data_IF_209254868487
#
_entry.id   IF_209254868487
#
_cell.length_a   1.000
_cell.length_b   1.000
_cell.length_c   1.000
_cell.angle_alpha   90.00
_cell.angle_beta   90.00
_cell.angle_gamma   90.00
#
_symmetry.space_group_name_H-M   'P 1'
#
loop_
_entity.id
_entity.type
_entity.pdbx_description
1 polymer ?
#
# COMPACT_ATOMS: atom_id res chain seq x y z
N UNK A 1 -25.28 17.72 25.71
CA UNK A 1 -23.95 17.98 25.70
C UNK A 1 -22.93 17.12 26.59
N UNK A 2 -23.58 15.85 27.32
CA UNK A 2 -22.42 14.98 27.09
C UNK A 2 -22.41 13.99 26.25
N UNK A 3 -23.25 13.88 25.10
CA UNK A 3 -22.98 13.22 24.10
C UNK A 3 -22.30 13.81 22.85
N UNK A 4 -21.88 15.01 23.01
CA UNK A 4 -21.40 15.86 22.13
C UNK A 4 -19.98 15.33 22.83
N UNK A 5 -19.38 15.64 23.66
CA UNK A 5 -17.84 15.74 24.64
C UNK A 5 -17.74 14.10 24.26
N UNK A 6 -18.35 13.20 24.30
CA UNK A 6 -17.97 11.66 23.87
C UNK A 6 -17.67 11.56 22.42
N UNK A 7 -18.37 11.79 21.54
CA UNK A 7 -18.11 11.90 20.23
C UNK A 7 -16.91 12.79 19.73
N UNK A 8 -16.51 13.56 20.23
CA UNK A 8 -15.36 14.74 19.84
C UNK A 8 -14.18 14.16 20.66
N UNK A 9 -14.58 13.05 21.41
CA UNK A 9 -13.33 12.53 21.97
C UNK A 9 -13.24 11.14 20.95
N UNK A 10 -14.07 10.42 20.90
CA UNK A 10 -13.95 9.05 19.69
C UNK A 10 -13.50 10.10 18.31
N UNK A 11 -13.43 10.77 17.85
CA UNK A 11 -13.02 11.55 17.06
C UNK A 11 -11.63 12.19 17.17
N UNK A 12 -11.50 12.53 18.13
CA UNK A 12 -10.10 12.75 18.67
C UNK A 12 -9.08 11.15 18.47
N UNK A 13 -9.78 10.08 19.14
CA UNK A 13 -8.85 9.04 19.38
C UNK A 13 -8.88 8.10 17.54
N UNK A 14 -9.87 8.39 16.94
CA UNK A 14 -9.97 7.87 15.53
C UNK A 14 -8.95 8.64 14.78
N UNK A 15 -8.91 10.04 15.01
CA UNK A 15 -7.33 10.91 14.07
C UNK A 15 -6.51 10.18 14.40
N UNK A 16 -6.20 10.55 16.04
CA UNK A 16 -4.74 9.05 16.63
C UNK A 16 -4.64 8.15 15.68
N UNK A 17 -5.64 7.49 15.44
CA UNK A 17 -5.08 5.88 15.19
C UNK A 17 -4.84 6.71 13.53
N UNK A 18 -5.28 7.37 12.88
CA UNK A 18 -5.47 7.16 11.45
C UNK A 18 -4.06 7.95 11.15
N UNK A 19 -3.38 8.60 12.17
CA UNK A 19 -2.05 9.24 12.25
C UNK A 19 -1.02 7.66 12.39
N UNK A 20 -1.01 7.20 13.44
CA UNK A 20 -0.39 5.73 13.29
C UNK A 20 -0.99 4.80 12.24
N UNK A 21 -1.70 4.55 11.64
CA UNK A 21 -1.60 4.06 10.02
C UNK A 21 -1.30 4.86 9.00
N UNK A 22 -1.26 5.53 9.07
CA UNK A 22 -0.25 6.58 7.88
C UNK A 22 1.32 6.33 7.98
N UNK A 23 1.55 6.66 9.69
CA UNK A 23 2.93 6.19 9.33
C UNK A 23 3.87 5.06 9.26
N UNK A 24 2.58 3.98 9.65
CA UNK A 24 3.02 2.02 9.56
C UNK A 24 2.78 2.38 7.59
N UNK A 25 1.58 3.02 7.19
CA UNK A 25 2.00 2.71 5.58
C UNK A 25 2.94 3.90 5.14
N UNK A 26 3.44 4.36 5.63
CA UNK A 26 4.43 5.43 4.62
C UNK A 26 6.02 4.52 5.18
N UNK A 27 6.32 3.80 6.55
CA UNK A 27 7.04 3.54 6.48
C UNK A 27 7.33 2.16 5.86
N UNK A 28 6.06 1.36 5.60
CA UNK A 28 6.16 0.16 5.00
C UNK A 28 6.60 -0.04 3.65
N UNK A 29 5.86 1.27 2.96
CA UNK A 29 5.97 1.51 1.49
C UNK A 29 7.66 1.78 0.97
N UNK A 30 8.27 2.67 2.22
CA UNK A 30 9.38 3.37 2.14
C UNK A 30 10.41 1.37 2.02
N UNK A 31 10.24 0.80 3.27
CA UNK A 31 10.91 -0.46 2.98
C UNK A 31 10.87 -1.50 1.76
N UNK A 32 9.22 -1.49 1.20
CA UNK A 32 9.14 -2.07 0.23
C UNK A 32 9.61 -1.74 -1.20
N UNK A 33 9.78 -0.47 -1.35
CA UNK A 33 10.45 0.51 -1.93
C UNK A 33 12.27 0.07 -2.29
N UNK A 34 12.99 -0.21 -0.64
CA UNK A 34 14.40 -0.34 -0.68
C UNK A 34 14.42 -1.75 -0.86
N UNK A 35 13.50 -2.77 -0.52
CA UNK A 35 13.67 -3.99 -0.62
C UNK A 35 13.75 -4.88 -2.26
N UNK A 36 12.67 -4.09 -2.97
CA UNK A 36 12.89 -4.06 -4.25
C UNK A 36 13.55 -3.65 -5.42
N UNK A 37 14.14 -2.42 -4.94
CA UNK A 37 15.51 -1.90 -5.56
C UNK A 37 16.33 -2.97 -5.25
N UNK A 38 16.76 -3.44 -4.28
CA UNK A 38 17.68 -4.49 -4.18
C UNK A 38 17.54 -5.95 -4.89
N UNK A 39 16.20 -6.16 -5.25
CA UNK A 39 16.02 -7.47 -5.71
C UNK A 39 15.89 -7.24 -6.86
N UNK A 40 15.83 -6.30 -7.97
CA UNK A 40 15.57 -6.16 -8.65
C UNK A 40 16.93 -5.78 -9.69
N UNK A 41 17.96 -4.87 -8.70
CA UNK A 41 19.20 -4.48 -9.26
C UNK A 41 19.98 -5.78 -9.57
N UNK A 42 19.56 -6.98 -8.91
CA UNK A 42 20.14 -8.17 -9.34
C UNK A 42 19.72 -8.84 -10.86
N UNK A 43 18.99 -8.07 -11.40
CA UNK A 43 18.11 -9.07 -12.50
C UNK A 43 18.52 -8.23 -13.53
N UNK A 44 18.96 -8.78 -14.49
CA UNK A 44 18.75 -8.55 -16.29
C UNK A 44 18.28 -7.65 -16.89
N UNK A 45 16.77 -7.26 -16.49
CA UNK A 45 16.75 -6.22 -16.67
C UNK A 45 15.56 -5.62 -15.16
N UNK A 46 15.84 -4.55 -14.48
CA UNK A 46 15.45 -4.37 -13.37
C UNK A 46 13.83 -4.03 -13.72
N UNK A 47 13.72 -3.05 -14.95
CA UNK A 47 12.52 -2.61 -15.54
C UNK A 47 11.32 -3.74 -15.31
N UNK A 48 11.86 -5.04 -16.44
CA UNK A 48 10.89 -6.08 -16.30
C UNK A 48 10.87 -6.78 -15.22
N UNK A 49 11.52 -6.86 -14.34
CA UNK A 49 11.31 -7.67 -12.89
C UNK A 49 10.71 -6.72 -11.71
N UNK A 50 10.27 -5.32 -11.97
CA UNK A 50 9.03 -4.57 -11.08
C UNK A 50 7.93 -5.24 -11.97
N UNK A 51 7.98 -4.72 -13.21
CA UNK A 51 6.30 -4.63 -13.69
C UNK A 51 6.29 -6.19 -13.34
N UNK A 52 6.67 -7.06 -13.47
CA UNK A 52 6.71 -8.65 -13.17
C UNK A 52 5.92 -8.45 -11.53
N UNK A 53 6.54 -8.14 -10.62
CA UNK A 53 6.20 -8.08 -9.56
C UNK A 53 4.60 -7.45 -9.11
N UNK A 54 4.86 -5.96 -9.53
CA UNK A 54 3.54 -5.60 -9.21
C UNK A 54 2.20 -5.98 -9.82
N UNK A 55 2.18 -6.27 -11.34
CA UNK A 55 1.13 -7.47 -11.76
C UNK A 55 0.98 -8.55 -11.04
N UNK A 56 1.75 -9.59 -10.32
CA UNK A 56 1.37 -10.65 -9.58
C UNK A 56 0.72 -10.40 -8.22
N UNK A 57 1.22 -8.88 -7.70
CA UNK A 57 0.76 -8.15 -6.26
C UNK A 57 -1.07 -7.47 -6.81
N UNK A 58 -1.12 -7.27 -8.18
CA UNK A 58 -2.44 -7.29 -8.44
C UNK A 58 -3.17 -8.20 -8.59
N UNK A 59 -2.65 -9.36 -9.34
CA UNK A 59 -3.64 -10.59 -9.51
C UNK A 59 -3.55 -11.20 -8.06
N UNK A 60 -2.72 -11.38 -7.13
CA UNK A 60 -3.60 -11.95 -5.65
C UNK A 60 -3.83 -11.14 -4.66
N UNK A 61 -4.31 -9.50 -4.76
CA UNK A 61 -5.62 -8.88 -4.77
C UNK A 61 -6.87 -9.05 -5.32
N UNK A 62 -7.01 -8.94 -6.25
CA UNK A 62 -8.19 -9.73 -7.20
C UNK A 62 -8.51 -10.78 -6.80
N UNK A 63 -7.43 -11.72 -6.92
CA UNK A 63 -7.84 -13.58 -6.25
C UNK A 63 -8.35 -13.38 -4.46
N UNK A 64 -7.66 -13.00 -4.16
CA UNK A 64 -7.86 -12.75 -2.53
C UNK A 64 -9.75 -12.01 -2.76
N UNK A 65 -9.60 -10.84 -2.89
CA UNK A 65 -11.14 -10.01 -2.93
C UNK A 65 -11.73 -11.08 -3.52
N UNK A 66 -12.05 -12.14 -4.35
CA UNK A 66 -12.90 -12.80 -5.15
C UNK A 66 -13.40 -13.82 -4.39
N UNK A 67 -12.55 -14.39 -3.09
CA UNK A 67 -12.70 -15.39 -2.62
C UNK A 67 -13.16 -15.42 -1.15
N UNK A 68 -12.64 -13.91 -0.56
CA UNK A 68 -13.39 -13.40 0.86
C UNK A 68 -14.28 -12.54 0.57
N UNK A 69 -14.93 -12.00 1.33
CA UNK A 69 -16.11 -11.28 1.40
C UNK A 69 -15.59 -9.48 2.16
N UNK A 70 -15.01 -9.00 1.42
CA UNK A 70 -14.10 -7.92 1.48
C UNK A 70 -14.90 -6.43 0.75
N UNK A 71 -14.63 -5.67 2.06
CA UNK A 71 -15.53 -3.93 1.74
C UNK A 71 -14.62 -3.52 0.34
N UNK A 72 -15.70 -3.28 -0.64
CA UNK A 72 -15.43 -2.79 -2.08
C UNK A 72 -14.20 -1.26 -2.04
N UNK A 73 -14.45 -0.76 -0.78
CA UNK A 73 -13.13 0.36 -0.48
C UNK A 73 -11.89 -0.11 -0.15
N UNK A 74 -12.13 -1.56 0.43
CA UNK A 74 -10.46 -1.96 0.50
C UNK A 74 -9.81 -2.40 -0.39
N UNK A 75 -10.30 -3.25 -1.34
CA UNK A 75 -9.82 -3.39 -2.26
C UNK A 75 -9.62 -2.36 -3.08
N UNK A 76 -10.08 -1.60 -3.94
CA UNK A 76 -10.20 -0.03 -4.14
C UNK A 76 -8.66 0.60 -3.64
N UNK A 77 -8.68 0.94 -2.47
CA UNK A 77 -7.30 0.93 -1.86
C UNK A 77 -6.53 0.12 -1.60
N UNK A 78 -6.33 -0.83 -1.72
CA UNK A 78 -5.14 -2.05 -2.27
C UNK A 78 -4.60 -1.88 -3.48
N UNK A 79 -5.57 -1.68 -4.52
CA UNK A 79 -4.95 -1.77 -5.74
C UNK A 79 -4.80 -0.27 -6.30
N UNK A 80 -5.11 0.61 -5.52
CA UNK A 80 -4.26 1.88 -5.74
C UNK A 80 -3.32 1.57 -4.72
N UNK A 81 -2.83 1.52 -3.78
CA UNK A 81 -1.21 1.38 -3.42
C UNK A 81 -0.37 0.87 -3.92
N UNK A 82 -0.69 -0.64 -4.72
CA UNK A 82 -0.15 -1.27 -6.08
C UNK A 82 0.08 -0.16 -7.19
N UNK A 83 -0.44 0.49 -7.63
CA UNK A 83 -0.29 1.39 -8.32
C UNK A 83 0.96 2.63 -7.68
N UNK A 84 0.79 3.15 -6.75
CA UNK A 84 1.70 3.60 -6.29
C UNK A 84 2.90 3.66 -5.91
N UNK A 85 3.08 2.18 -5.40
CA UNK A 85 4.48 1.59 -5.20
C UNK A 85 5.07 1.17 -6.51
N UNK A 86 4.16 0.99 -8.12
CA UNK A 86 4.61 1.21 -9.49
C UNK A 86 5.36 2.06 -9.64
N UNK A 87 5.08 3.12 -9.45
CA UNK A 87 4.97 4.80 -9.62
C UNK A 87 6.39 5.06 -9.14
N UNK A 88 6.34 4.68 -7.41
CA UNK A 88 7.56 4.97 -7.02
C UNK A 88 8.67 4.12 -7.29
N UNK A 89 8.61 2.71 -7.60
CA UNK A 89 9.80 1.93 -8.30
C UNK A 89 10.43 2.16 -9.45
N UNK A 90 9.34 2.92 -10.50
CA UNK A 90 9.84 2.83 -11.65
C UNK A 90 10.61 3.97 -11.14
N UNK A 91 10.34 5.06 -10.33
CA UNK A 91 11.48 6.54 -10.62
C UNK A 91 12.77 6.59 -10.27
N UNK A 92 13.05 5.22 -9.78
CA UNK A 92 14.07 5.06 -9.08
C UNK A 92 15.26 3.98 -9.53
N UNK A 93 14.61 2.78 -10.17
CA UNK A 93 15.28 2.58 -11.22
C UNK A 93 15.76 2.71 -12.30
N UNK A 94 17.38 1.93 -12.77
CA UNK A 94 17.87 2.33 -13.85
C UNK A 94 17.11 2.48 -15.23
N UNK A 95 17.41 3.09 -16.28
CA UNK A 95 16.66 3.10 -17.57
C UNK A 95 17.06 1.97 -18.40
#
# INVERSE_FOLDING_TARGET
MAETTDTNAAIAELKREIVELSGLSLATGVILTQLLQKIVSREMSPQNAATQIVGNAREAIEAFTSQEKVDPAMKKRALEAVTQYEDQIRSVLPI
#
